data_IF_740146702646
#
_entry.id   IF_740146702646
#
_cell.length_a   1.000
_cell.length_b   1.000
_cell.length_c   1.000
_cell.angle_alpha   90.00
_cell.angle_beta   90.00
_cell.angle_gamma   90.00
#
_symmetry.space_group_name_H-M   'P 1'
#
loop_
_entity.id
_entity.type
_entity.pdbx_description
1 polymer ?
#
# COMPACT_ATOMS: atom_id res chain seq x y z
N UNK A 1 33.52 33.61 8.89
CA UNK A 1 32.91 32.31 10.02
C UNK A 1 31.63 31.86 8.55
N UNK A 2 31.80 31.85 7.48
CA UNK A 2 31.10 31.67 6.04
C UNK A 2 32.01 30.17 5.56
N UNK A 3 33.51 30.17 5.47
CA UNK A 3 33.67 28.99 4.51
C UNK A 3 33.84 27.68 5.34
N UNK A 4 34.13 28.13 6.60
CA UNK A 4 34.40 26.75 7.07
C UNK A 4 32.96 25.60 7.42
N UNK A 5 31.66 26.57 7.15
CA UNK A 5 30.21 26.24 7.30
C UNK A 5 30.08 25.50 5.76
N UNK A 6 30.62 26.07 4.94
CA UNK A 6 30.02 25.95 3.02
C UNK A 6 30.97 24.20 3.10
N UNK A 7 32.51 24.29 3.89
CA UNK A 7 32.72 22.77 3.60
C UNK A 7 32.27 21.85 4.67
N UNK A 8 31.51 21.93 5.84
CA UNK A 8 30.91 21.59 6.36
C UNK A 8 29.63 20.97 6.04
N UNK A 9 28.61 22.03 5.23
CA UNK A 9 27.68 21.23 4.64
C UNK A 9 28.12 20.69 3.54
N UNK A 10 29.24 20.61 2.65
CA UNK A 10 29.08 19.88 1.42
C UNK A 10 30.06 18.51 1.36
N UNK A 11 30.59 18.49 3.03
CA UNK A 11 31.07 16.81 3.08
C UNK A 11 30.19 16.10 3.94
N UNK A 12 29.14 17.06 4.36
CA UNK A 12 27.72 16.03 4.99
C UNK A 12 26.82 15.83 3.87
N UNK A 13 26.43 16.46 2.82
CA UNK A 13 25.77 16.12 1.46
C UNK A 13 26.47 15.06 1.35
N UNK A 14 27.75 15.07 0.90
CA UNK A 14 28.84 13.54 -0.06
C UNK A 14 28.25 12.68 0.65
N UNK A 15 28.79 12.75 2.39
CA UNK A 15 28.51 12.07 2.98
C UNK A 15 26.88 11.16 2.71
N UNK A 16 26.78 11.44 3.13
CA UNK A 16 24.72 11.52 2.62
C UNK A 16 23.98 10.90 1.59
N UNK A 17 24.76 11.37 0.29
CA UNK A 17 24.77 10.81 -1.15
C UNK A 17 25.75 9.62 -1.38
N UNK A 18 26.91 9.25 -0.47
CA UNK A 18 27.52 8.03 -0.67
C UNK A 18 26.59 7.08 0.13
N UNK A 19 26.00 7.38 1.62
CA UNK A 19 25.01 6.41 2.24
C UNK A 19 23.41 6.03 2.02
N UNK A 20 23.17 6.95 0.51
CA UNK A 20 21.59 6.74 -0.02
C UNK A 20 20.73 7.98 0.45
N UNK A 21 21.04 8.33 2.04
CA UNK A 21 19.94 8.98 2.32
C UNK A 21 19.58 10.39 1.17
N UNK A 22 18.62 10.36 1.01
CA UNK A 22 17.56 11.56 0.58
C UNK A 22 17.35 12.65 0.87
N UNK A 23 17.37 13.55 1.61
CA UNK A 23 16.55 14.45 2.01
C UNK A 23 14.83 14.26 1.85
N UNK A 24 14.19 14.29 2.71
CA UNK A 24 12.61 14.50 2.24
C UNK A 24 12.49 15.31 1.34
N UNK A 25 11.73 15.54 -0.26
CA UNK A 25 11.72 16.41 -0.90
C UNK A 25 10.69 16.77 -0.66
N UNK A 26 10.67 18.31 -0.57
CA UNK A 26 9.11 19.18 -0.08
C UNK A 26 8.29 18.84 -1.36
N UNK A 27 6.48 19.08 -1.44
CA UNK A 27 5.75 18.86 -2.22
C UNK A 27 5.83 19.69 -3.75
N UNK A 28 6.54 21.06 -3.05
CA UNK A 28 6.75 21.77 -4.61
C UNK A 28 7.97 21.20 -5.26
N UNK A 29 9.45 20.79 -4.68
CA UNK A 29 10.46 20.04 -5.31
C UNK A 29 9.97 19.26 -6.44
N UNK A 30 8.84 18.07 -5.75
CA UNK A 30 8.46 16.99 -6.15
C UNK A 30 7.32 17.18 -7.47
N UNK A 31 6.36 18.20 -7.16
CA UNK A 31 5.50 18.70 -8.38
C UNK A 31 6.10 19.62 -9.78
N UNK A 32 7.46 19.87 -9.27
CA UNK A 32 8.47 20.66 -10.28
C UNK A 32 9.09 19.34 -11.03
N UNK A 33 9.54 18.49 -10.33
CA UNK A 33 10.38 17.44 -10.63
C UNK A 33 9.43 16.35 -11.27
N UNK A 34 8.18 16.08 -11.41
CA UNK A 34 7.50 15.47 -12.55
C UNK A 34 7.46 15.97 -14.19
N UNK A 35 8.25 15.16 -14.73
CA UNK A 35 7.93 14.78 -16.26
C UNK A 35 6.11 15.09 -16.18
N UNK A 36 5.68 15.89 -17.82
CA UNK A 36 4.52 16.08 -17.80
C UNK A 36 3.65 14.85 -18.32
N UNK A 37 4.45 13.56 -18.70
CA UNK A 37 3.65 12.60 -18.71
C UNK A 37 3.20 11.60 -17.43
N UNK A 38 3.65 11.80 -16.26
CA UNK A 38 3.53 11.42 -15.05
C UNK A 38 3.15 12.08 -14.24
N UNK A 39 1.97 12.94 -14.41
CA UNK A 39 0.02 13.83 -14.10
C UNK A 39 -0.47 12.90 -13.48
N UNK A 40 0.06 11.26 -13.59
CA UNK A 40 -1.21 10.38 -12.88
C UNK A 40 -0.86 10.01 -11.43
N UNK A 41 -2.26 9.82 -10.67
CA UNK A 41 -2.42 9.46 -9.31
C UNK A 41 -2.37 8.29 -9.21
N UNK A 42 -1.03 7.30 -8.94
CA UNK A 42 -0.80 6.10 -8.50
C UNK A 42 -0.98 5.72 -7.26
N UNK A 43 -1.67 5.38 -6.76
CA UNK A 43 -2.26 4.34 -5.34
C UNK A 43 -1.73 3.11 -5.53
N UNK A 44 -0.08 2.69 -4.44
CA UNK A 44 -0.36 1.33 -4.46
C UNK A 44 -0.32 0.95 -2.52
N UNK A 45 -0.92 -0.47 -2.72
CA UNK A 45 -0.98 -0.91 -1.28
C UNK A 45 -0.13 -2.61 -1.49
N UNK A 46 0.63 -2.48 -1.06
CA UNK A 46 1.88 -4.19 -0.87
C UNK A 46 1.18 -4.38 -0.06
N UNK A 47 1.48 -5.96 -0.08
CA UNK A 47 1.01 -6.59 0.80
C UNK A 47 2.10 -7.27 2.55
N UNK A 48 3.00 -6.35 1.43
CA UNK A 48 4.48 -7.08 2.85
C UNK A 48 5.41 -5.56 2.72
N UNK A 49 6.78 -4.86 4.17
CA UNK A 49 7.20 -4.68 3.99
C UNK A 49 8.81 -5.57 2.22
N UNK A 50 9.72 -4.38 2.26
CA UNK A 50 10.37 -5.18 1.17
C UNK A 50 10.99 -5.89 1.32
N UNK A 51 11.53 -6.44 3.05
CA UNK A 51 12.31 -7.57 3.43
C UNK A 51 11.43 -8.39 4.05
N UNK A 52 9.87 -8.69 3.81
CA UNK A 52 9.00 -9.51 4.20
C UNK A 52 8.49 -10.37 3.05
N UNK A 53 8.09 -11.43 3.53
CA UNK A 53 7.10 -11.82 2.45
C UNK A 53 5.15 -12.13 2.69
N UNK A 54 4.92 -12.04 1.40
CA UNK A 54 3.34 -11.98 1.94
C UNK A 54 2.91 -12.86 2.31
N UNK A 55 1.54 -13.09 2.82
CA UNK A 55 1.05 -14.27 3.25
C UNK A 55 0.27 -15.04 2.31
N UNK A 56 0.09 -16.30 1.66
CA UNK A 56 -1.05 -16.73 1.10
C UNK A 56 -1.69 -17.50 2.46
N UNK A 57 -2.90 -17.40 2.33
CA UNK A 57 -3.94 -18.32 3.29
C UNK A 57 -5.03 -19.72 2.67
N UNK A 58 -4.59 -20.55 3.01
CA UNK A 58 -5.54 -21.77 2.62
C UNK A 58 -6.61 -21.83 2.85
N UNK A 59 -7.56 -21.23 3.92
CA UNK A 59 -9.11 -20.93 4.19
C UNK A 59 -9.28 -19.41 4.91
N UNK A 60 -9.81 -18.68 4.07
CA UNK A 60 -10.26 -17.69 4.39
C UNK A 60 -11.71 -17.51 5.20
N UNK A 61 -12.00 -18.71 5.41
CA UNK A 61 -13.57 -18.28 6.44
C UNK A 61 -13.11 -18.11 8.01
N UNK A 62 -11.73 -17.68 8.42
CA UNK A 62 -11.47 -16.84 9.45
C UNK A 62 -11.65 -15.69 9.89
N UNK A 63 -11.42 -15.13 8.46
CA UNK A 63 -11.71 -13.51 7.97
C UNK A 63 -13.06 -13.13 8.23
N UNK A 64 -14.17 -14.24 8.01
CA UNK A 64 -15.50 -13.70 8.01
C UNK A 64 -16.01 -12.60 7.21
N UNK A 65 -15.39 -13.25 5.65
CA UNK A 65 -15.75 -12.31 4.59
C UNK A 65 -17.46 -12.28 4.16
N UNK A 66 -18.11 -11.43 3.57
CA UNK A 66 -19.00 -11.42 2.77
C UNK A 66 -19.09 -12.84 1.44
N UNK A 67 -19.63 -13.50 1.50
CA UNK A 67 -20.12 -14.62 0.46
C UNK A 67 -19.65 -13.69 -1.27
N UNK A 68 -19.16 -14.65 -2.05
CA UNK A 68 -18.61 -15.95 -1.58
C UNK A 68 -17.31 -15.98 -2.13
N UNK A 69 -16.35 -15.47 -0.49
CA UNK A 69 -15.13 -15.12 -0.77
C UNK A 69 -14.74 -16.66 -0.63
N UNK A 70 -13.31 -16.94 -2.01
CA UNK A 70 -13.06 -18.45 -2.28
C UNK A 70 -12.45 -19.13 -0.77
N UNK A 71 -12.14 -20.02 -1.04
CA UNK A 71 -11.10 -20.75 0.06
C UNK A 71 -9.97 -20.24 0.47
N UNK A 72 -8.82 -19.65 -0.37
CA UNK A 72 -7.97 -19.66 -0.76
C UNK A 72 -7.52 -18.30 -1.10
N UNK A 73 -6.94 -17.06 -0.36
CA UNK A 73 -6.74 -15.77 -0.84
C UNK A 73 -5.76 -15.08 0.14
N UNK A 74 -4.78 -14.12 -0.25
CA UNK A 74 -3.84 -13.69 0.24
C UNK A 74 -4.01 -12.57 1.65
N UNK A 75 -3.24 -12.84 2.71
CA UNK A 75 -3.87 -12.42 3.86
C UNK A 75 -4.20 -10.99 3.88
N UNK A 76 -3.60 -9.93 2.97
CA UNK A 76 -3.68 -8.57 3.50
C UNK A 76 -5.22 -8.51 1.93
N UNK A 77 -5.18 -8.93 0.87
CA UNK A 77 -6.68 -8.77 0.70
C UNK A 77 -7.90 -9.23 1.53
N UNK A 78 -7.70 -10.57 2.25
CA UNK A 78 -8.95 -10.51 2.51
C UNK A 78 -9.21 -9.81 4.41
N UNK A 79 -7.49 -9.36 4.64
CA UNK A 79 -8.07 -8.48 5.62
C UNK A 79 -8.69 -7.21 5.10
N UNK A 80 -8.45 -6.96 4.18
CA UNK A 80 -8.69 -5.22 3.31
C UNK A 80 -10.00 -6.04 3.50
N UNK A 81 -10.72 -6.77 2.55
CA UNK A 81 -12.09 -6.60 2.54
C UNK A 81 -12.92 -6.62 3.68
N UNK A 82 -11.97 -7.71 4.83
CA UNK A 82 -13.06 -7.41 6.15
C UNK A 82 -13.04 -6.25 6.54
N UNK A 83 -12.17 -5.19 6.55
CA UNK A 83 -11.92 -3.87 6.62
C UNK A 83 -12.53 -3.39 6.44
N UNK A 84 -13.27 -3.57 5.15
CA UNK A 84 -14.03 -2.60 4.38
C UNK A 84 -15.44 -2.79 4.19
N UNK A 85 -15.79 -3.98 4.32
CA UNK A 85 -16.96 -4.44 4.15
C UNK A 85 -17.74 -5.50 5.36
N UNK A 86 -17.16 -4.49 6.70
CA UNK A 86 -17.35 -5.37 7.91
C UNK A 86 -18.97 -4.92 7.99
N UNK A 87 -19.91 -5.84 8.44
CA UNK A 87 -21.33 -5.49 8.24
C UNK A 87 -21.51 -4.64 9.51
N UNK A 88 -21.17 -4.18 10.23
CA UNK A 88 -21.28 -3.19 11.19
C UNK A 88 -21.25 -1.60 10.72
N UNK A 89 -21.00 -1.51 9.95
CA UNK A 89 -20.56 -0.17 9.43
C UNK A 89 -21.86 0.51 8.98
N UNK A 90 -21.80 1.43 8.92
CA UNK A 90 -23.05 2.66 8.49
C UNK A 90 -22.07 4.07 7.75
N UNK A 91 -22.78 4.19 6.93
CA UNK A 91 -22.53 4.95 5.34
C UNK A 91 -21.88 6.43 5.84
N UNK A 92 -21.55 6.72 7.36
CA UNK A 92 -21.07 7.69 7.73
C UNK A 92 -20.11 7.57 8.32
N UNK A 93 -19.20 6.43 8.63
CA UNK A 93 -18.17 5.77 9.07
C UNK A 93 -17.09 5.54 8.07
N UNK A 94 -16.67 6.70 7.01
CA UNK A 94 -15.52 6.43 6.10
C UNK A 94 -14.26 7.11 6.61
N UNK A 95 -13.44 5.13 6.61
CA UNK A 95 -12.12 5.29 6.90
C UNK A 95 -11.32 6.60 6.16
N UNK A 96 -10.32 7.01 7.00
CA UNK A 96 -8.88 7.54 6.12
C UNK A 96 -8.25 6.12 5.92
N UNK A 97 -7.39 6.86 4.69
CA UNK A 97 -6.00 6.23 4.31
C UNK A 97 -5.78 5.31 5.41
N UNK A 98 -4.93 6.27 6.81
CA UNK A 98 -4.31 6.26 7.84
C UNK A 98 -5.21 4.55 8.85
N UNK A 99 -6.38 4.60 8.71
CA UNK A 99 -7.51 3.98 10.17
C UNK A 99 -7.53 3.09 9.08
N UNK A 100 -7.79 2.44 7.55
CA UNK A 100 -7.80 1.39 6.95
C UNK A 100 -6.33 0.80 7.08
N UNK A 101 -5.53 1.60 6.98
CA UNK A 101 -3.97 0.73 6.72
C UNK A 101 -4.37 0.13 8.60
N UNK A 102 -3.88 0.87 9.14
CA UNK A 102 -4.16 0.52 10.92
C UNK A 102 -4.36 -0.48 11.42
N UNK A 103 -5.80 -0.64 10.85
CA UNK A 103 -7.15 -1.86 11.11
C UNK A 103 -6.59 -2.98 10.02
N UNK A 104 -6.25 -3.04 9.29
CA UNK A 104 -5.26 -4.17 8.64
C UNK A 104 -4.34 -4.69 9.07
N UNK A 105 -3.42 -3.76 9.71
CA UNK A 105 -1.99 -4.22 10.04
C UNK A 105 -2.31 -4.70 11.85
N UNK A 106 -3.46 -4.23 12.40
CA UNK A 106 -4.06 -4.63 13.35
C UNK A 106 -4.77 -5.67 12.83
N UNK A 107 -5.50 -6.34 12.04
CA UNK A 107 -6.05 -7.43 12.29
C UNK A 107 -4.96 -8.80 11.69
N UNK A 108 -4.04 -8.52 10.91
CA UNK A 108 -2.91 -9.33 10.45
C UNK A 108 -2.02 -9.72 11.86
N UNK A 109 -1.85 -8.68 12.69
CA UNK A 109 -0.86 -9.11 13.82
C UNK A 109 -1.74 -10.02 15.00
N UNK A 110 -3.09 -9.56 14.94
CA UNK A 110 -4.17 -11.06 15.61
C UNK A 110 -3.49 -11.99 15.03
N UNK A 111 -4.02 -12.07 14.02
CA UNK A 111 -4.09 -13.04 13.43
C UNK A 111 -2.19 -13.94 13.20
N UNK A 112 -1.66 -13.41 13.94
CA UNK A 112 -0.02 -14.19 13.59
C UNK A 112 0.78 -14.06 12.45
N UNK A 113 0.52 -13.40 11.41
CA UNK A 113 0.90 -12.63 10.16
C UNK A 113 2.14 -11.81 10.34
N UNK A 114 3.15 -11.82 10.19
CA UNK A 114 4.07 -10.95 10.32
C UNK A 114 4.92 -10.04 9.31
N UNK A 115 3.37 -9.80 8.09
CA UNK A 115 3.37 -9.25 6.97
C UNK A 115 3.59 -7.17 7.48
N UNK A 116 3.57 -6.65 6.70
CA UNK A 116 3.47 -5.20 7.43
C UNK A 116 3.18 -4.46 5.68
N UNK A 117 1.82 -4.39 5.78
CA UNK A 117 1.54 -3.91 4.32
C UNK A 117 1.70 -2.22 4.31
N UNK A 118 2.08 -1.99 3.11
CA UNK A 118 2.48 -0.74 2.99
C UNK A 118 1.56 0.23 2.00
N UNK A 119 0.98 1.67 2.07
CA UNK A 119 0.67 1.84 1.64
C UNK A 119 1.90 3.37 0.04
N UNK A 120 1.86 3.16 -0.67
CA UNK A 120 2.58 4.20 -1.29
C UNK A 120 2.14 5.02 -2.13
N UNK A 121 2.77 5.92 -2.75
CA UNK A 121 2.20 6.82 -4.08
C UNK A 121 3.14 7.63 -4.83
N UNK A 122 2.80 7.67 -6.25
CA UNK A 122 3.60 8.46 -6.77
C UNK A 122 3.14 10.26 -6.48
N UNK A 123 2.40 10.34 -5.65
CA UNK A 123 2.10 12.02 -5.78
C UNK A 123 2.07 12.03 -3.74
N UNK A 124 2.27 13.38 -3.28
CA UNK A 124 1.81 13.51 -1.73
C UNK A 124 0.49 13.08 -1.81
N UNK A 125 -0.27 12.27 -0.83
CA UNK A 125 -1.37 12.27 -0.61
C UNK A 125 -2.07 12.84 1.02
N UNK A 126 -2.87 13.24 1.00
CA UNK A 126 -3.48 13.25 2.64
C UNK A 126 -3.87 12.06 3.22
N UNK A 127 -2.97 11.19 3.79
CA UNK A 127 -3.44 10.15 4.50
C UNK A 127 -4.90 10.01 5.34
N UNK A 128 -5.09 11.52 5.81
CA UNK A 128 -6.24 11.31 6.66
C UNK A 128 -7.40 11.65 5.95
N UNK A 129 -7.42 11.71 4.72
CA UNK A 129 -8.47 11.70 3.77
C UNK A 129 -9.05 10.24 3.91
N UNK A 130 -10.41 10.37 3.16
CA UNK A 130 -11.16 9.29 3.10
C UNK A 130 -10.64 8.35 2.21
N UNK A 131 -10.81 7.25 2.36
CA UNK A 131 -10.27 5.83 1.47
C UNK A 131 -10.74 5.81 0.49
N UNK A 132 -10.52 6.32 -0.45
CA UNK A 132 -11.63 5.87 -2.08
C UNK A 132 -10.19 5.49 -2.46
N UNK A 133 -10.65 4.84 -3.43
CA UNK A 133 -9.95 3.82 -4.68
C UNK A 133 -10.26 4.40 -6.15
N UNK A 134 -11.38 4.92 -6.51
CA UNK A 134 -11.46 5.94 -7.31
C UNK A 134 -12.09 7.36 -6.67
N UNK A 135 -11.69 8.48 -6.63
CA UNK A 135 -12.41 9.70 -6.30
C UNK A 135 -13.28 9.87 -6.65
N UNK A 136 -14.67 10.24 -6.23
CA UNK A 136 -15.99 11.00 -6.55
C UNK A 136 -15.21 12.03 -7.19
N UNK A 137 -14.63 12.67 -7.27
CA UNK A 137 -14.43 13.69 -8.56
C UNK A 137 -13.60 13.41 -9.81
N UNK A 138 -12.85 12.34 -9.99
CA UNK A 138 -12.88 11.42 -11.01
C UNK A 138 -13.81 11.37 -12.37
N UNK A 139 -13.68 11.94 -12.94
CA UNK A 139 -14.15 11.80 -14.41
C UNK A 139 -13.40 10.83 -15.59
N UNK A 140 -14.60 10.31 -16.06
CA UNK A 140 -14.41 9.24 -16.87
C UNK A 140 -14.97 7.63 -17.08
N UNK A 141 -14.51 6.87 -17.75
CA UNK A 141 -14.88 5.31 -17.96
C UNK A 141 -14.16 4.94 -16.40
N UNK A 142 -14.75 4.33 -15.76
CA UNK A 142 -13.95 3.76 -14.51
C UNK A 142 -13.89 1.68 -15.19
N UNK A 143 -12.56 1.61 -14.92
CA UNK A 143 -12.13 -0.17 -15.05
C UNK A 143 -11.05 -0.41 -14.34
N UNK A 144 -11.34 -1.94 -14.46
CA UNK A 144 -10.49 -2.57 -13.34
C UNK A 144 -9.87 -3.75 -14.34
N UNK A 145 -8.51 -4.13 -14.01
CA UNK A 145 -8.06 -5.00 -14.29
C UNK A 145 -7.37 -6.05 -13.32
N UNK A 146 -8.05 -7.42 -13.66
CA UNK A 146 -7.89 -8.86 -12.41
C UNK A 146 -6.76 -9.54 -13.05
N UNK A 147 -5.62 -9.73 -12.30
CA UNK A 147 -4.84 -10.40 -12.35
C UNK A 147 -4.35 -11.27 -11.23
N UNK A 148 -4.69 -12.72 -12.25
CA UNK A 148 -4.63 -13.63 -10.83
C UNK A 148 -3.40 -14.87 -11.31
N UNK A 149 -2.42 -14.99 -10.89
CA UNK A 149 -1.14 -16.18 -11.11
C UNK A 149 -1.39 -17.61 -9.98
N UNK A 150 -1.08 -18.72 -10.83
CA UNK A 150 -1.72 -19.50 -9.39
C UNK A 150 0.18 -20.28 -9.84
N UNK A 151 0.46 -20.28 -10.82
CA UNK A 151 1.93 -21.10 -11.08
C UNK A 151 1.91 -22.36 -10.85
N UNK A 152 0.46 -23.13 -11.62
CA UNK A 152 0.20 -24.13 -11.80
C UNK A 152 1.40 -25.54 -12.36
N UNK A 153 1.81 -26.49 -11.79
CA UNK A 153 2.61 -26.94 -11.97
C UNK A 153 4.14 -26.75 -11.82
N UNK A 154 4.02 -25.33 -11.13
CA UNK A 154 5.35 -25.25 -10.52
C UNK A 154 5.50 -25.15 -9.10
N UNK A 155 5.93 -26.76 -8.54
CA UNK A 155 6.24 -27.33 -7.34
C UNK A 155 7.42 -26.71 -6.60
N UNK A 156 7.73 -25.96 -5.46
CA UNK A 156 6.22 -25.90 -4.44
C UNK A 156 5.59 -24.34 -4.36
N UNK A 157 6.18 -23.51 -5.60
CA UNK A 157 5.24 -22.10 -6.05
C UNK A 157 3.81 -22.67 -6.21
N UNK A 158 3.06 -23.45 -6.40
CA UNK A 158 1.99 -23.30 -6.56
C UNK A 158 0.77 -22.38 -5.66
N UNK A 159 0.00 -21.41 -5.74
CA UNK A 159 -0.74 -20.68 -5.47
C UNK A 159 -2.47 -21.48 -5.46
N UNK A 160 -3.32 -21.30 -4.61
CA UNK A 160 -4.24 -21.98 -4.39
C UNK A 160 -5.44 -20.85 -3.92
N UNK A 161 -5.02 -19.42 -4.24
CA UNK A 161 -5.87 -18.23 -4.19
C UNK A 161 -6.02 -17.41 -5.21
N UNK A 162 -5.49 -17.38 -6.55
CA UNK A 162 -6.30 -16.82 -7.69
C UNK A 162 -7.28 -17.19 -8.70
N UNK A 163 -8.19 -17.69 -7.85
CA UNK A 163 -9.65 -17.95 -8.86
C UNK A 163 -10.57 -17.45 -8.71
#
# INVERSE_FOLDING_TARGET
MGFFNAIKNKVASEIKESLGIHEPMTRDQFEASKPDELRKDIRMISGCADHQTSADVSNVSSFQLPDPAGRAGGALTSTLLKVLYADERTPEEDLSFTEVLTAVRGHLKRGNFSQIPQLSSMNPIDVGAKFDLVPETAMGVRRAVMIGINYVGDDPGELKGCW
#
